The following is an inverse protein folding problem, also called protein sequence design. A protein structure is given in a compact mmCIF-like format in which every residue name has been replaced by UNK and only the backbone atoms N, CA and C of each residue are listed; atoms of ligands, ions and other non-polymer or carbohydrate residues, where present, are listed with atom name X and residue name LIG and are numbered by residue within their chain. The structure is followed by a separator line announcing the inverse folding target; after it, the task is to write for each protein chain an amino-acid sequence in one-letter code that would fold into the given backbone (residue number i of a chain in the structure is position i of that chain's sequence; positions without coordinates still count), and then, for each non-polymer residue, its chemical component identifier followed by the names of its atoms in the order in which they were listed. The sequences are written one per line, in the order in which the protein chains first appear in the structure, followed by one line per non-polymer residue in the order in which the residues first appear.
data_IF_820228270755
#
_entry.id   IF_820228270755
#
_cell.length_a   1.000
_cell.length_b   1.000
_cell.length_c   1.000
_cell.angle_alpha   90.00
_cell.angle_beta   90.00
_cell.angle_gamma   90.00
#
_symmetry.space_group_name_H-M   'P 1'
#
loop_
_entity.id
_entity.type
_entity.pdbx_description
1 polymer ?
#
# COMPACT_ATOMS: atom_id res chain seq x y z
N UNK A 1 34.03 11.87 -33.83
CA UNK A 1 33.56 10.93 -33.01
C UNK A 1 34.07 10.47 -31.74
N UNK A 2 33.24 11.09 -30.56
CA UNK A 2 33.56 11.20 -29.28
C UNK A 2 32.25 11.21 -28.59
N UNK A 3 31.72 10.17 -28.52
CA UNK A 3 30.85 10.05 -28.01
C UNK A 3 29.84 8.60 -27.26
N UNK A 4 30.42 7.78 -27.04
CA UNK A 4 30.31 6.31 -26.83
C UNK A 4 30.56 6.13 -25.05
N UNK A 5 31.54 6.72 -24.49
CA UNK A 5 31.90 6.74 -23.22
C UNK A 5 31.14 6.84 -22.18
N UNK A 6 30.01 7.66 -22.10
CA UNK A 6 29.38 8.08 -21.33
C UNK A 6 28.10 6.87 -20.67
N UNK A 7 27.27 6.29 -21.34
CA UNK A 7 26.39 5.35 -21.41
C UNK A 7 26.76 4.16 -20.49
N UNK A 8 28.48 3.76 -20.70
CA UNK A 8 28.71 2.30 -19.64
C UNK A 8 28.31 2.93 -17.95
N UNK A 9 28.85 4.01 -17.49
CA UNK A 9 28.54 4.48 -16.24
C UNK A 9 27.15 4.66 -15.87
N UNK A 10 26.57 4.73 -16.68
CA UNK A 10 24.94 4.76 -16.27
C UNK A 10 24.17 3.44 -15.71
N UNK A 11 24.47 2.48 -15.93
CA UNK A 11 23.89 0.74 -16.14
C UNK A 11 24.31 0.27 -14.90
N UNK A 12 25.49 0.99 -13.88
CA UNK A 12 25.64 0.51 -12.74
C UNK A 12 24.93 1.29 -11.69
N UNK A 13 24.72 2.61 -11.91
CA UNK A 13 23.95 3.44 -11.00
C UNK A 13 22.31 3.25 -10.81
N UNK A 14 21.80 2.62 -12.23
CA UNK A 14 20.89 2.31 -11.93
C UNK A 14 20.11 0.93 -11.10
N UNK A 15 21.56 0.15 -10.91
CA UNK A 15 21.36 -1.09 -10.03
C UNK A 15 21.20 -0.95 -8.87
N UNK A 16 21.68 0.17 -8.30
CA UNK A 16 21.39 0.21 -6.64
C UNK A 16 20.57 1.02 -6.83
N UNK A 17 20.25 2.21 -7.44
CA UNK A 17 18.81 2.86 -7.13
C UNK A 17 17.90 1.69 -7.48
N UNK A 18 18.05 1.01 -8.19
CA UNK A 18 17.02 -0.32 -8.24
C UNK A 18 16.68 -1.16 -6.98
N UNK A 19 17.85 -1.38 -6.39
CA UNK A 19 17.94 -2.38 -5.12
C UNK A 19 17.11 -1.58 -3.44
N UNK A 20 17.46 -0.23 -3.93
CA UNK A 20 17.27 0.63 -3.01
C UNK A 20 15.52 0.81 -3.03
N UNK A 21 15.49 0.80 -4.17
CA UNK A 21 13.71 1.44 -4.85
C UNK A 21 13.25 -0.04 -3.71
N UNK A 22 13.56 -1.18 -4.47
CA UNK A 22 12.78 -2.25 -4.53
C UNK A 22 13.07 -3.05 -3.04
N UNK A 23 13.60 -2.70 -1.79
CA UNK A 23 13.80 -2.68 -0.72
C UNK A 23 12.60 -1.73 0.20
N UNK A 24 12.69 -0.31 -0.26
CA UNK A 24 11.82 0.43 0.00
C UNK A 24 10.22 -0.08 -0.35
N UNK A 25 10.12 -0.59 -1.34
CA UNK A 25 8.52 -1.34 -1.73
C UNK A 25 8.43 -2.80 -0.88
N UNK A 26 8.98 -3.14 -0.14
CA UNK A 26 8.95 -4.44 0.51
C UNK A 26 8.77 -3.53 1.40
N UNK A 27 9.17 -2.57 2.38
CA UNK A 27 9.23 -2.45 3.52
C UNK A 27 7.43 -1.66 3.61
N UNK A 28 7.35 -1.09 2.46
CA UNK A 28 6.06 -0.37 2.13
C UNK A 28 4.44 -1.61 1.92
N UNK A 29 5.18 -2.56 1.52
CA UNK A 29 4.28 -3.75 1.13
C UNK A 29 3.44 -4.43 2.63
N UNK A 30 4.90 -4.66 3.33
CA UNK A 30 4.74 -5.28 4.52
C UNK A 30 3.91 -4.25 5.79
N UNK A 31 4.42 -3.29 5.66
CA UNK A 31 3.11 -2.22 6.36
C UNK A 31 1.61 -2.05 5.54
N UNK A 32 1.41 -2.33 4.46
CA UNK A 32 0.27 -2.11 4.10
C UNK A 32 -0.61 -3.23 4.50
N UNK A 33 0.24 -4.62 4.17
CA UNK A 33 -0.07 -5.81 4.87
C UNK A 33 -0.45 -5.92 6.10
N UNK A 34 0.15 -5.29 7.41
CA UNK A 34 -0.44 -4.90 8.64
C UNK A 34 -1.15 -4.56 8.72
N UNK A 35 -1.00 -2.89 8.28
CA UNK A 35 -2.20 -2.19 8.26
C UNK A 35 -3.70 -2.36 7.53
N UNK A 36 -4.27 -3.04 6.86
CA UNK A 36 -4.75 -3.89 5.94
C UNK A 36 -5.24 -5.03 6.88
N UNK A 37 -4.46 -6.07 7.48
CA UNK A 37 -5.12 -7.11 8.29
C UNK A 37 -5.79 -6.21 9.32
N UNK A 38 -4.98 -5.41 10.18
CA UNK A 38 -5.79 -5.13 11.73
C UNK A 38 -7.04 -4.14 11.62
N UNK A 39 -6.99 -3.71 10.55
CA UNK A 39 -8.43 -2.59 9.99
C UNK A 39 -9.55 -3.63 9.82
N UNK A 40 -9.20 -5.00 8.92
CA UNK A 40 -10.15 -5.91 8.17
C UNK A 40 -10.64 -6.49 10.29
N UNK A 41 -9.48 -6.87 10.92
CA UNK A 41 -9.54 -7.84 11.81
C UNK A 41 -10.23 -7.15 12.91
N UNK A 42 -10.16 -5.90 12.95
CA UNK A 42 -11.03 -4.93 14.01
C UNK A 42 -12.17 -4.53 13.25
N UNK A 43 -12.69 -4.51 12.32
CA UNK A 43 -13.86 -4.58 11.93
C UNK A 43 -14.62 -5.60 12.49
N UNK A 44 -14.34 -6.97 12.08
CA UNK A 44 -14.86 -8.16 12.18
C UNK A 44 -15.15 -8.35 13.74
N UNK A 45 -13.99 -8.39 14.62
CA UNK A 45 -14.31 -7.65 16.01
C UNK A 45 -15.56 -7.33 16.51
N UNK A 46 -15.73 -5.79 15.90
CA UNK A 46 -16.62 -4.70 16.41
C UNK A 46 -17.75 -4.77 15.50
N UNK A 47 -17.99 -5.90 14.30
CA UNK A 47 -18.73 -6.11 13.81
C UNK A 47 -19.66 -4.87 13.01
N UNK A 48 -18.30 -4.19 12.68
CA UNK A 48 -18.33 -3.03 11.82
C UNK A 48 -18.40 -2.82 10.16
N UNK A 49 -18.81 -1.82 9.49
CA UNK A 49 -18.62 -1.83 8.24
C UNK A 49 -17.54 -0.56 7.66
N UNK A 50 -16.24 -1.18 7.28
CA UNK A 50 -15.57 -0.73 6.72
C UNK A 50 -15.94 0.24 5.22
N UNK A 51 -15.76 1.64 5.42
CA UNK A 51 -16.00 2.79 4.71
C UNK A 51 -14.57 3.24 4.17
N UNK A 52 -14.70 2.94 2.58
CA UNK A 52 -13.38 4.03 2.18
C UNK A 52 -13.65 4.89 1.44
N UNK A 53 -13.25 6.38 1.79
CA UNK A 53 -13.84 7.10 0.81
C UNK A 53 -12.90 7.72 0.09
N UNK A 54 -13.57 8.14 -1.60
CA UNK A 54 -12.88 8.31 -2.87
C UNK A 54 -11.93 9.50 -2.47
N UNK A 55 -10.46 9.65 -2.29
CA UNK A 55 -9.69 10.77 -2.46
C UNK A 55 -9.54 11.10 -3.27
N UNK A 56 -10.36 11.00 -4.62
CA UNK A 56 -10.19 11.97 -5.83
C UNK A 56 -10.20 13.37 -5.73
N UNK A 57 -9.13 14.22 -5.96
CA UNK A 57 -8.25 15.31 -5.51
C UNK A 57 -8.04 16.33 -4.49
N UNK A 58 -7.53 15.01 -3.58
CA UNK A 58 -7.29 15.74 -1.56
C UNK A 58 -5.49 16.27 -2.20
N UNK A 59 -4.80 15.61 -3.05
CA UNK A 59 -3.53 16.09 -3.79
C UNK A 59 -3.30 17.29 -4.48
N UNK A 60 -4.28 17.68 -5.03
CA UNK A 60 -4.17 18.88 -5.38
C UNK A 60 -3.37 20.14 -4.80
N UNK A 61 -2.49 21.04 -6.20
CA UNK A 61 -2.28 22.13 -5.13
C UNK A 61 -3.09 23.29 -4.86
N UNK A 62 -4.24 23.47 -5.22
CA UNK A 62 -5.88 23.72 -5.19
C UNK A 62 -6.44 23.71 -3.49
N UNK A 63 -5.93 22.57 -3.17
CA UNK A 63 -6.90 22.31 -1.92
C UNK A 63 -6.66 23.47 -0.92
N UNK A 64 -5.13 24.23 -0.73
CA UNK A 64 -4.67 25.11 0.33
C UNK A 64 -4.09 24.53 1.44
N UNK A 65 -3.76 23.29 1.16
CA UNK A 65 -3.11 22.52 1.99
C UNK A 65 -1.79 22.46 2.85
N UNK A 66 -1.32 23.42 1.71
CA UNK A 66 0.75 23.19 1.62
C UNK A 66 1.13 22.39 0.90
N UNK A 67 2.51 22.24 0.92
CA UNK A 67 3.35 21.41 0.04
C UNK A 67 3.58 20.29 0.98
N UNK A 68 4.04 20.18 2.00
CA UNK A 68 3.81 19.04 2.88
C UNK A 68 2.79 17.89 2.83
N UNK A 69 1.48 18.74 3.26
CA UNK A 69 0.48 17.72 2.88
C UNK A 69 0.29 16.90 1.49
N UNK A 70 0.49 17.83 0.54
CA UNK A 70 0.70 16.86 -0.62
C UNK A 70 1.95 15.97 -1.24
N UNK A 71 2.57 16.28 -0.47
CA UNK A 71 4.02 15.52 -0.59
C UNK A 71 3.05 14.24 0.32
N UNK A 72 2.92 14.29 1.25
CA UNK A 72 2.14 13.16 2.12
C UNK A 72 1.21 12.60 0.90
N UNK A 73 0.29 12.95 0.80
CA UNK A 73 -1.38 12.56 0.10
C UNK A 73 -0.37 11.83 -1.27
N UNK A 74 0.24 12.43 -1.80
CA UNK A 74 0.58 11.76 -3.16
C UNK A 74 2.07 10.59 -2.92
N UNK A 75 2.50 10.82 -2.01
CA UNK A 75 3.37 9.61 -1.83
C UNK A 75 2.93 8.33 -1.01
N UNK A 76 1.50 8.63 -0.48
CA UNK A 76 0.81 7.21 0.21
C UNK A 76 0.04 6.86 -0.84
N UNK A 77 0.51 5.33 -0.65
CA UNK A 77 -0.52 4.16 -1.85
C UNK A 77 -1.64 3.75 -1.68
N UNK A 78 -2.51 4.99 -1.62
CA UNK A 78 -3.68 4.31 -1.34
C UNK A 78 -4.17 3.38 -2.27
N UNK A 79 -4.45 3.48 -3.69
CA UNK A 79 -5.11 2.14 -4.09
C UNK A 79 -4.25 0.80 -4.20
N UNK A 80 -3.03 0.65 -3.51
CA UNK A 80 -3.00 -0.59 -2.81
C UNK A 80 -3.71 -1.31 -1.41
N UNK A 81 -3.70 0.26 -0.44
CA UNK A 81 -4.08 -0.56 0.70
C UNK A 81 -5.73 -0.47 0.34
N UNK A 82 -6.86 0.02 -0.36
CA UNK A 82 -7.84 -0.48 -1.14
C UNK A 82 -7.95 -1.65 -1.14
N UNK A 83 -6.92 -2.06 -2.17
CA UNK A 83 -7.40 -3.46 -3.00
C UNK A 83 -7.29 -4.87 -1.85
N UNK A 84 -6.18 -4.11 -0.93
CA UNK A 84 -5.64 -4.85 0.43
C UNK A 84 -6.51 -5.00 1.18
N UNK A 85 -7.36 -3.83 1.37
CA UNK A 85 -8.43 -4.67 2.48
C UNK A 85 -9.96 -5.56 1.94
N UNK A 86 -9.80 -4.79 0.61
CA UNK A 86 -10.63 -5.73 -0.26
C UNK A 86 -10.81 -6.70 -0.58
N UNK A 87 -9.69 -7.20 -1.06
CA UNK A 87 -8.74 -8.88 -0.72
C UNK A 87 -8.97 -9.49 0.30
N UNK A 88 -8.63 -9.24 1.79
CA UNK A 88 -8.20 -9.66 2.85
C UNK A 88 -10.10 -9.40 3.20
N UNK A 89 -10.96 -8.84 3.52
CA UNK A 89 -12.23 -8.61 3.73
C UNK A 89 -13.17 -9.76 3.08
N UNK A 90 -12.56 -10.08 1.16
CA UNK A 90 -13.23 -11.14 0.67
C UNK A 90 -12.59 -12.60 1.43
N UNK A 91 -11.57 -12.99 1.64
CA UNK A 91 -10.54 -13.78 2.05
C UNK A 91 -11.57 -14.09 3.24
N UNK A 92 -11.51 -13.64 4.63
CA UNK A 92 -12.11 -13.88 5.49
C UNK A 92 -13.65 -14.23 5.52
N UNK A 93 -14.60 -13.39 4.52
CA UNK A 93 -15.63 -14.02 4.34
C UNK A 93 -16.00 -15.19 3.48
N UNK A 94 -14.87 -15.70 3.56
CA UNK A 94 -14.87 -17.37 2.40
C UNK A 94 -15.17 -18.23 3.72
N UNK A 95 -16.29 -18.95 3.86
CA UNK A 95 -16.36 -20.15 5.07
C UNK A 95 -15.24 -21.44 5.28
N UNK A 96 -13.76 -20.90 4.63
CA UNK A 96 -13.09 -22.03 5.05
C UNK A 96 -12.67 -21.58 6.58
N UNK A 97 -12.76 -20.13 6.95
CA UNK A 97 -12.60 -19.92 8.22
C UNK A 97 -13.92 -20.26 9.47
N UNK A 98 -14.92 -20.80 8.92
CA UNK A 98 -15.47 -21.30 9.59
C UNK A 98 -15.49 -23.04 10.50
N UNK A 99 -14.41 -23.55 9.55
CA UNK A 99 -13.91 -24.61 10.50
C UNK A 99 -13.01 -24.29 11.48
N UNK A 100 -12.59 -23.20 11.64
CA UNK A 100 -11.88 -22.88 13.05
C UNK A 100 -12.64 -22.66 14.24
N UNK A 101 -14.01 -22.11 13.93
CA UNK A 101 -15.05 -21.87 14.72
C UNK A 101 -15.22 -23.11 15.52
N UNK A 102 -15.48 -24.56 15.17
CA UNK A 102 -16.25 -25.31 15.39
C UNK A 102 -14.64 -26.02 16.56
N UNK A 103 -13.51 -25.48 16.51
CA UNK A 103 -12.58 -26.18 17.80
C UNK A 103 -12.67 -25.79 18.92
N UNK A 104 -13.45 -25.46 19.37
CA UNK A 104 -13.67 -24.77 20.92
C UNK A 104 -14.84 -25.40 21.29
N UNK A 105 -14.99 -26.65 21.50
CA UNK A 105 -16.12 -26.88 22.75
C UNK A 105 -15.39 -28.10 23.21
#
# INVERSE_FOLDING_TARGET
MLGSEKDCKKEGLNKEVKEISDKEKRKVEDVLHKVSRDIVDEAENNNSLIVIGELKGIGNRDTGNGKTMNRIVNSMPYWKLTNMIEYKAKEKRHPSSESKRKRHF
#
